data_IF_941261044278
#
_entry.id   IF_941261044278
#
_cell.length_a   1.000
_cell.length_b   1.000
_cell.length_c   1.000
_cell.angle_alpha   90.00
_cell.angle_beta   90.00
_cell.angle_gamma   90.00
#
_symmetry.space_group_name_H-M   'P 1'
#
loop_
_entity.id
_entity.type
_entity.pdbx_description
1 polymer ?
#
# COMPACT_ATOMS: atom_id res chain seq x y z
N UNK A 1 15.52 -32.81 -6.27
CA UNK A 1 14.34 -33.08 -5.77
C UNK A 1 12.73 -32.80 -7.01
N UNK A 2 12.38 -33.19 -7.55
CA UNK A 2 11.33 -32.18 -8.44
C UNK A 2 9.98 -32.99 -7.94
N UNK A 3 9.20 -32.66 -7.15
CA UNK A 3 8.03 -32.78 -6.62
C UNK A 3 7.13 -31.47 -7.66
N UNK A 4 7.37 -30.78 -8.90
CA UNK A 4 5.91 -29.86 -8.80
C UNK A 4 4.80 -31.36 -9.39
N UNK A 5 4.43 -31.55 -8.63
CA UNK A 5 2.81 -32.60 -8.43
C UNK A 5 2.01 -31.55 -9.19
N UNK A 6 1.50 -32.33 -10.49
CA UNK A 6 0.90 -31.55 -11.74
C UNK A 6 -0.54 -30.97 -10.60
N UNK A 7 -0.95 -31.49 -9.64
CA UNK A 7 -2.24 -31.04 -9.02
C UNK A 7 -1.70 -30.28 -8.26
N UNK A 8 -0.31 -29.80 -7.65
CA UNK A 8 0.16 -28.42 -6.66
C UNK A 8 -0.47 -27.38 -7.47
N UNK A 9 0.76 -27.73 -9.11
CA UNK A 9 0.69 -26.62 -9.49
C UNK A 9 -0.71 -26.08 -10.35
N UNK A 10 -1.71 -26.93 -10.35
CA UNK A 10 -2.90 -26.24 -10.69
C UNK A 10 -3.43 -25.73 -9.47
N UNK A 11 -3.96 -25.85 -8.06
CA UNK A 11 -4.24 -25.56 -7.38
C UNK A 11 -3.37 -23.56 -7.40
N UNK A 12 -1.95 -23.92 -6.79
CA UNK A 12 -1.49 -22.90 -6.81
C UNK A 12 -1.69 -21.89 -8.01
N UNK A 13 -2.13 -22.21 -9.70
CA UNK A 13 -2.82 -21.11 -10.35
C UNK A 13 -4.06 -20.76 -10.25
N UNK A 14 -4.82 -21.53 -9.66
CA UNK A 14 -6.14 -21.34 -9.32
C UNK A 14 -6.16 -20.35 -8.39
N UNK A 15 -5.51 -20.31 -7.00
CA UNK A 15 -5.17 -19.69 -5.79
C UNK A 15 -4.48 -18.31 -6.79
N UNK A 16 -3.75 -18.43 -7.14
CA UNK A 16 -3.14 -16.74 -7.88
C UNK A 16 -3.76 -15.86 -8.88
N UNK A 17 -4.67 -17.03 -9.34
CA UNK A 17 -5.74 -16.51 -10.54
C UNK A 17 -6.81 -15.56 -9.73
N UNK A 18 -7.33 -16.43 -8.85
CA UNK A 18 -8.45 -15.41 -8.13
C UNK A 18 -8.20 -14.53 -6.99
N UNK A 19 -6.78 -14.52 -6.36
CA UNK A 19 -6.48 -13.61 -5.85
C UNK A 19 -6.06 -12.47 -7.32
N UNK A 20 -5.47 -12.11 -8.14
CA UNK A 20 -4.82 -11.51 -9.05
C UNK A 20 -5.53 -10.68 -9.77
N UNK A 21 -7.07 -11.43 -9.87
CA UNK A 21 -8.68 -10.94 -10.41
C UNK A 21 -8.79 -9.48 -9.10
N UNK A 22 -9.22 -10.21 -7.58
CA UNK A 22 -9.53 -9.26 -6.82
C UNK A 22 -8.64 -8.14 -6.16
N UNK A 23 -7.48 -8.44 -6.74
CA UNK A 23 -6.34 -7.62 -6.00
C UNK A 23 -5.61 -6.80 -6.51
N UNK A 24 -5.22 -6.98 -7.70
CA UNK A 24 -4.24 -6.19 -8.75
C UNK A 24 -4.47 -4.70 -9.06
N UNK A 25 -5.48 -4.37 -9.22
CA UNK A 25 -6.17 -2.99 -9.31
C UNK A 25 -6.05 -2.37 -7.70
N UNK A 26 -6.18 -2.80 -6.86
CA UNK A 26 -6.06 -2.20 -5.41
C UNK A 26 -4.53 -2.48 -5.16
N UNK A 27 -3.77 -2.87 -5.44
CA UNK A 27 -2.31 -2.88 -5.63
C UNK A 27 -1.85 -1.72 -5.85
N UNK A 28 -2.32 -1.67 -7.21
CA UNK A 28 -1.83 -0.99 -8.54
C UNK A 28 -2.15 0.66 -8.04
N UNK A 29 -3.42 0.82 -6.88
CA UNK A 29 -3.93 2.24 -6.45
C UNK A 29 -2.83 2.32 -5.73
N UNK A 30 -3.11 1.44 -4.63
CA UNK A 30 -2.11 1.59 -3.23
C UNK A 30 -0.57 2.67 -3.43
N UNK A 31 0.14 1.94 -4.83
CA UNK A 31 1.35 1.74 -4.69
C UNK A 31 0.89 3.41 -5.40
N UNK A 32 0.34 3.55 -6.50
CA UNK A 32 0.32 4.42 -7.24
C UNK A 32 0.48 5.65 -6.49
N UNK A 33 -0.69 5.47 -5.01
CA UNK A 33 -1.01 6.48 -3.98
C UNK A 33 -0.04 7.30 -3.42
N UNK A 34 1.17 5.72 -3.16
CA UNK A 34 2.31 5.98 -2.93
C UNK A 34 3.34 6.51 -3.59
N UNK A 35 3.33 6.95 -4.40
CA UNK A 35 4.24 7.43 -5.44
C UNK A 35 4.03 8.08 -6.95
N UNK A 36 2.65 8.35 -6.96
CA UNK A 36 2.07 9.10 -8.42
C UNK A 36 3.50 9.05 -9.45
N UNK A 37 3.74 7.99 -9.44
CA UNK A 37 4.46 7.34 -11.03
C UNK A 37 3.99 6.22 -11.31
N UNK A 38 3.43 6.52 -12.66
CA UNK A 38 2.51 5.02 -13.54
C UNK A 38 3.27 3.59 -13.25
N UNK A 39 4.54 4.18 -14.16
CA UNK A 39 5.39 2.95 -14.16
C UNK A 39 5.90 2.45 -13.20
N UNK A 40 5.99 3.07 -12.47
CA UNK A 40 6.96 2.57 -10.82
C UNK A 40 5.57 1.93 -10.49
N UNK A 41 4.18 2.51 -10.49
CA UNK A 41 2.95 1.09 -10.07
C UNK A 41 2.79 0.18 -10.38
N UNK A 42 3.45 -0.07 -11.73
CA UNK A 42 3.19 -0.78 -12.45
C UNK A 42 4.31 -2.08 -12.49
N UNK A 43 5.15 -1.54 -12.16
CA UNK A 43 6.62 -2.30 -12.09
C UNK A 43 6.03 -3.00 -10.60
N UNK A 44 5.79 -2.22 -9.63
CA UNK A 44 5.62 -2.95 -8.04
C UNK A 44 4.68 -3.57 -8.32
N UNK A 45 3.68 -3.52 -8.72
CA UNK A 45 2.11 -3.95 -8.62
C UNK A 45 2.58 -5.31 -9.33
N UNK A 46 3.56 -5.51 -10.29
CA UNK A 46 3.67 -6.89 -11.00
C UNK A 46 4.91 -7.52 -10.09
N UNK A 47 5.71 -6.48 -9.77
CA UNK A 47 6.89 -7.75 -8.59
C UNK A 47 5.80 -7.96 -7.08
N UNK A 48 5.53 -7.52 -6.46
CA UNK A 48 4.35 -7.77 -5.65
C UNK A 48 4.15 -9.01 -5.72
N UNK A 49 2.83 -9.10 -7.15
CA UNK A 49 2.22 -10.27 -7.46
C UNK A 49 3.37 -11.87 -7.58
N UNK A 50 4.45 -11.57 -8.54
CA UNK A 50 5.54 -12.07 -8.35
C UNK A 50 5.77 -13.11 -7.41
N UNK A 51 5.86 -12.10 -6.08
CA UNK A 51 6.50 -12.54 -4.46
C UNK A 51 5.74 -13.34 -4.06
N UNK A 52 4.46 -12.73 -4.26
CA UNK A 52 3.08 -13.71 -3.94
C UNK A 52 3.56 -15.04 -4.48
N UNK A 53 3.27 -15.22 -6.01
CA UNK A 53 3.36 -16.32 -6.54
C UNK A 53 4.65 -17.12 -5.93
N UNK A 54 5.52 -16.71 -6.05
CA UNK A 54 7.19 -17.49 -5.79
C UNK A 54 6.29 -17.97 -3.63
N UNK A 55 5.76 -17.44 -2.88
CA UNK A 55 5.40 -17.66 -1.53
C UNK A 55 4.98 -18.77 -1.83
N UNK A 56 3.74 -19.08 -2.75
CA UNK A 56 2.85 -19.90 -2.47
C UNK A 56 3.27 -21.93 -3.43
N UNK A 57 4.40 -20.96 -4.50
CA UNK A 57 5.51 -22.19 -4.74
C UNK A 57 6.06 -22.72 -3.66
N UNK A 58 6.63 -22.09 -2.97
CA UNK A 58 7.50 -22.51 -1.33
C UNK A 58 6.61 -23.00 -0.73
N UNK A 59 5.25 -23.27 -0.48
CA UNK A 59 4.44 -23.89 0.61
C UNK A 59 4.41 -23.05 1.31
N UNK A 60 4.52 -21.54 1.43
CA UNK A 60 4.58 -20.50 2.57
C UNK A 60 2.97 -20.83 2.78
N UNK A 61 2.10 -20.90 4.58
CA UNK A 61 1.49 -20.58 4.97
C UNK A 61 0.72 -19.16 4.81
N UNK A 62 0.01 -18.75 4.24
CA UNK A 62 -0.69 -17.44 3.73
C UNK A 62 -2.80 -17.19 4.37
N UNK A 63 -2.68 -17.32 6.26
CA UNK A 63 -3.71 -16.80 5.96
C UNK A 63 -4.75 -15.85 5.59
N UNK A 64 -4.14 -14.75 5.22
CA UNK A 64 -4.75 -13.41 4.43
C UNK A 64 -3.66 -13.49 2.95
N UNK A 65 -4.41 -13.39 2.03
CA UNK A 65 -3.48 -13.20 0.71
C UNK A 65 -3.60 -11.81 0.89
N UNK A 66 -5.01 -10.92 0.78
CA UNK A 66 -4.87 -9.26 1.19
C UNK A 66 -3.59 -8.70 1.94
N UNK A 67 -3.96 -9.11 3.54
CA UNK A 67 -2.89 -8.41 4.08
C UNK A 67 -1.62 -9.13 3.55
N UNK A 68 -1.20 -10.03 2.78
CA UNK A 68 -0.02 -10.63 2.88
C UNK A 68 0.75 -9.54 1.29
N UNK A 69 -0.16 -9.24 0.33
CA UNK A 69 -0.33 -8.86 -0.99
C UNK A 69 0.30 -7.21 -0.08
N UNK A 70 -0.36 -6.86 1.04
CA UNK A 70 -0.13 -5.08 1.11
C UNK A 70 1.08 -4.95 1.83
N UNK A 71 1.49 -6.26 2.85
CA UNK A 71 2.87 -6.46 3.44
C UNK A 71 4.02 -6.38 2.29
N UNK A 72 3.87 -6.74 1.05
CA UNK A 72 4.96 -7.11 -0.50
C UNK A 72 4.92 -5.66 -0.75
N UNK A 73 3.92 -4.99 -1.03
CA UNK A 73 3.81 -4.18 -2.02
C UNK A 73 5.02 -2.52 -0.58
N UNK A 74 4.05 -3.25 0.59
CA UNK A 74 4.80 -1.72 1.67
C UNK A 74 6.41 -1.75 1.43
N UNK A 75 6.84 -3.26 1.91
CA UNK A 75 7.96 -3.38 1.69
C UNK A 75 8.68 -3.00 0.40
N UNK A 76 8.04 -3.02 -0.98
CA UNK A 76 8.67 -3.08 -2.32
C UNK A 76 9.09 -1.70 -2.22
N UNK A 77 8.05 -0.64 -2.00
CA UNK A 77 7.52 0.84 -1.75
C UNK A 77 8.88 1.22 -1.06
N UNK A 78 9.21 0.83 0.16
CA UNK A 78 10.42 1.32 0.82
C UNK A 78 11.53 0.76 0.57
N UNK A 79 11.62 -0.38 -0.42
CA UNK A 79 13.26 -0.35 -0.90
C UNK A 79 12.92 0.03 -2.22
N UNK A 80 12.35 0.50 -2.93
CA UNK A 80 12.18 1.61 -4.00
C UNK A 80 12.78 3.37 -3.19
N UNK A 81 11.85 3.88 -2.25
CA UNK A 81 12.47 5.20 -1.59
C UNK A 81 14.02 4.88 -0.92
N UNK A 82 14.20 3.51 -0.69
CA UNK A 82 15.63 3.30 0.18
C UNK A 82 16.68 3.42 -0.95
N UNK A 83 16.20 2.65 -2.47
CA UNK A 83 17.21 2.94 -3.50
C UNK A 83 17.49 4.21 -3.77
N UNK A 84 16.42 5.25 -4.25
CA UNK A 84 16.49 6.55 -4.66
C UNK A 84 17.04 7.44 -3.51
N UNK A 85 17.05 7.31 -1.83
CA UNK A 85 17.39 7.55 -1.22
C UNK A 85 19.18 7.30 -0.70
N UNK A 86 19.83 6.57 -1.21
CA UNK A 86 21.04 5.89 -1.21
C UNK A 86 21.63 7.06 -2.13
N UNK A 87 20.95 7.50 -2.85
CA UNK A 87 21.71 8.95 -3.45
C UNK A 87 21.21 10.26 -2.25
N UNK A 88 20.99 10.27 -1.51
CA UNK A 88 20.42 11.18 -0.29
C UNK A 88 20.52 10.48 1.02
N UNK A 89 20.95 9.96 1.75
CA UNK A 89 21.62 9.21 3.34
C UNK A 89 20.21 9.29 4.12
N UNK A 90 19.64 7.83 4.10
CA UNK A 90 19.23 7.43 5.47
C UNK A 90 17.93 7.92 6.01
N UNK A 91 16.77 7.57 6.39
CA UNK A 91 15.71 7.70 7.40
C UNK A 91 15.22 6.40 6.92
N UNK A 92 14.45 5.42 8.12
CA UNK A 92 13.49 4.46 8.14
C UNK A 92 11.83 5.08 7.63
N UNK A 93 11.68 6.12 7.04
CA UNK A 93 10.52 7.33 7.15
C UNK A 93 10.60 6.62 5.41
N UNK A 94 9.09 5.85 5.52
CA UNK A 94 8.64 6.51 4.04
C UNK A 94 8.17 7.57 3.37
N UNK A 95 8.79 7.97 2.10
CA UNK A 95 7.61 9.13 1.32
C UNK A 95 8.04 8.86 0.05
N UNK A 96 6.53 9.55 -0.53
CA UNK A 96 6.13 10.57 -0.82
C UNK A 96 4.35 10.35 -0.98
N UNK A 97 3.60 11.00 -0.80
CA UNK A 97 2.18 11.13 -1.50
C UNK A 97 2.42 11.81 -2.53
N UNK A 98 3.16 12.14 -3.40
CA UNK A 98 3.26 13.60 -4.40
C UNK A 98 3.97 14.43 -3.85
N UNK A 99 5.31 15.11 -3.86
CA UNK A 99 5.30 16.33 -3.79
C UNK A 99 4.62 17.56 -4.31
N UNK A 100 3.90 18.33 -4.04
CA UNK A 100 3.31 19.84 -4.41
C UNK A 100 3.44 20.07 -5.52
N UNK A 101 4.86 20.49 -5.79
CA UNK A 101 5.61 20.67 -7.07
C UNK A 101 5.23 19.76 -7.91
N UNK A 102 5.56 18.73 -8.01
CA UNK A 102 4.74 17.80 -9.00
C UNK A 102 3.49 17.63 -9.56
N UNK A 103 2.52 17.99 -8.64
CA UNK A 103 0.87 18.11 -8.60
C UNK A 103 0.77 18.66 -10.46
N UNK A 104 1.60 19.64 -10.61
CA UNK A 104 1.18 20.75 -11.66
C UNK A 104 1.19 20.08 -13.12
N UNK A 105 1.88 18.87 -13.26
CA UNK A 105 2.03 18.11 -14.72
C UNK A 105 1.18 16.87 -14.71
N UNK A 106 0.03 16.66 -13.89
CA UNK A 106 -0.72 15.48 -13.98
C UNK A 106 -2.36 15.82 -13.60
N UNK A 107 -3.03 16.96 -14.16
CA UNK A 107 -3.97 17.63 -14.20
C UNK A 107 -5.01 16.41 -14.75
N UNK A 108 -6.23 16.35 -14.15
CA UNK A 108 -7.51 15.74 -13.95
C UNK A 108 -7.56 14.49 -13.60
N UNK A 109 -7.27 14.59 -12.32
CA UNK A 109 -7.80 12.93 -11.56
C UNK A 109 -8.77 14.10 -10.27
N UNK A 110 -10.18 13.68 -10.39
CA UNK A 110 -10.92 14.37 -9.11
C UNK A 110 -10.60 15.21 -8.26
N UNK A 111 -11.31 16.43 -8.49
CA UNK A 111 -10.83 17.50 -7.00
C UNK A 111 -10.63 16.72 -5.73
N UNK A 112 -11.88 15.71 -5.37
CA UNK A 112 -11.81 14.91 -3.99
C UNK A 112 -10.40 14.27 -3.74
N UNK A 113 -10.40 13.70 -4.75
CA UNK A 113 -9.30 12.46 -4.89
C UNK A 113 -7.46 13.16 -4.80
N UNK A 114 -7.91 14.43 -5.37
CA UNK A 114 -6.47 15.51 -5.06
C UNK A 114 -6.28 16.09 -3.78
N UNK A 115 -7.75 16.49 -3.45
CA UNK A 115 -7.99 17.03 -1.79
C UNK A 115 -7.41 15.85 -0.86
N UNK A 116 -7.88 15.00 -1.12
CA UNK A 116 -7.52 13.20 -0.09
C UNK A 116 -5.77 13.31 -0.30
N UNK A 117 -5.27 13.35 -1.67
CA UNK A 117 -3.93 13.31 -1.63
C UNK A 117 -3.13 14.50 -1.13
N UNK A 118 -3.62 15.69 -1.05
CA UNK A 118 -3.45 16.46 -0.20
C UNK A 118 -3.09 16.50 0.93
N UNK A 119 -4.37 16.53 1.77
CA UNK A 119 -4.59 15.75 2.81
C UNK A 119 -3.65 14.81 3.60
N UNK A 120 -3.26 13.73 3.09
CA UNK A 120 -3.02 12.47 3.45
C UNK A 120 -1.05 12.52 3.68
N UNK A 121 -0.44 13.71 2.36
CA UNK A 121 0.59 14.08 2.07
C UNK A 121 0.71 14.71 3.92
N UNK A 122 0.09 15.43 4.49
CA UNK A 122 0.77 15.98 5.89
C UNK A 122 0.53 15.34 7.23
N UNK A 123 0.25 13.54 6.97
CA UNK A 123 0.21 12.80 7.98
C UNK A 123 1.85 12.01 8.12
N UNK A 124 1.74 11.33 9.04
CA UNK A 124 2.60 10.07 9.37
C UNK A 124 2.41 9.01 8.16
N UNK A 125 3.55 8.02 7.87
CA UNK A 125 2.93 7.25 7.19
C UNK A 125 2.56 6.28 7.81
N UNK A 126 2.48 5.63 9.14
CA UNK A 126 1.89 4.73 9.30
C UNK A 126 0.22 5.09 9.74
N UNK A 127 -0.08 6.38 9.68
CA UNK A 127 -1.23 7.09 9.88
C UNK A 127 -1.96 6.65 8.59
N UNK A 128 -1.30 7.15 7.32
CA UNK A 128 -1.85 7.29 6.05
C UNK A 128 -2.24 6.08 5.71
N UNK A 129 -0.92 5.10 6.15
CA UNK A 129 -1.07 3.39 5.75
C UNK A 129 -2.72 2.94 5.99
N UNK A 130 -2.78 3.07 7.53
CA UNK A 130 -3.88 2.79 7.95
C UNK A 130 -4.71 2.81 7.82
N UNK A 131 -5.12 4.25 7.00
CA UNK A 131 -6.58 4.98 6.48
C UNK A 131 -6.51 4.29 5.09
N UNK A 132 -5.46 3.81 4.61
CA UNK A 132 -5.51 3.25 2.68
C UNK A 132 -6.25 2.36 3.13
N UNK A 133 -5.38 1.28 4.28
CA UNK A 133 -5.57 -0.32 4.58
C UNK A 133 -7.03 0.29 4.80
N UNK A 134 -7.93 0.58 5.70
CA UNK A 134 -8.83 0.72 6.47
C UNK A 134 -10.18 1.05 5.85
N UNK A 135 -9.84 2.07 4.96
CA UNK A 135 -11.26 2.89 3.97
C UNK A 135 -10.79 2.63 2.54
N UNK A 136 -10.00 2.80 1.88
CA UNK A 136 -9.63 2.10 0.07
C UNK A 136 -10.04 0.76 0.41
N UNK A 137 -9.04 -0.16 0.87
CA UNK A 137 -8.84 -1.50 0.70
C UNK A 137 -9.66 -2.16 1.98
N UNK A 138 -10.56 -1.68 2.80
CA UNK A 138 -11.81 -2.59 3.70
C UNK A 138 -10.97 -3.64 4.31
N UNK A 139 -9.79 -3.36 4.74
CA UNK A 139 -9.29 -4.52 5.91
C UNK A 139 -9.60 -4.03 7.48
N UNK A 140 -9.98 -5.45 7.56
CA UNK A 140 -10.68 -5.11 9.75
C UNK A 140 -9.40 -4.78 10.50
N UNK A 141 -9.59 -4.38 11.41
CA UNK A 141 -9.08 -3.94 12.28
C UNK A 141 -7.28 -4.92 12.80
N UNK A 142 -8.02 -6.31 13.69
CA UNK A 142 -6.92 -7.66 13.54
C UNK A 142 -6.11 -7.71 12.04
N UNK A 143 -6.29 -7.47 10.74
CA UNK A 143 -5.57 -7.48 9.78
C UNK A 143 -4.64 -6.58 9.49
N UNK A 144 -5.32 -5.37 9.77
CA UNK A 144 -3.86 -4.14 10.16
C UNK A 144 -3.32 -4.44 11.20
N UNK A 145 -3.77 -5.17 12.28
CA UNK A 145 -2.33 -5.38 13.42
C UNK A 145 -1.73 -5.96 13.53
N UNK A 146 -1.87 -7.27 12.37
CA UNK A 146 -1.18 -8.04 11.96
C UNK A 146 -0.03 -7.33 10.75
N UNK A 147 -0.06 -6.25 9.77
CA UNK A 147 0.75 -5.32 8.86
C UNK A 147 1.28 -4.86 9.62
N UNK A 148 0.96 -3.90 11.18
CA UNK A 148 2.08 -2.77 11.53
C UNK A 148 2.16 -3.72 12.51
N UNK A 149 2.45 -5.30 12.91
CA UNK A 149 3.05 -5.61 13.86
C UNK A 149 2.38 -4.93 16.00
N UNK A 150 0.71 -4.58 15.89
CA UNK A 150 0.89 -3.82 16.85
C UNK A 150 -0.40 -4.55 17.47
N UNK A 151 -1.02 -4.46 18.43
CA UNK A 151 -2.11 -5.36 18.91
C UNK A 151 -3.59 -4.25 18.22
N UNK A 152 -4.74 -4.87 18.26
CA UNK A 152 -5.68 -4.51 18.01
C UNK A 152 -6.33 -3.48 18.34
N UNK A 153 -6.11 -3.12 19.77
CA UNK A 153 -6.42 -1.96 20.73
C UNK A 153 -5.40 -0.75 20.60
N UNK A 154 -3.94 -0.86 20.06
CA UNK A 154 -3.18 0.14 19.16
C UNK A 154 -3.36 0.35 17.97
N UNK A 155 -3.87 -0.61 17.24
CA UNK A 155 -4.43 -0.47 15.72
C UNK A 155 -5.46 0.51 15.90
N UNK A 156 -6.48 0.31 16.80
CA UNK A 156 -7.69 0.99 16.57
C UNK A 156 -7.48 2.77 17.11
N UNK A 157 -6.88 2.74 18.18
CA UNK A 157 -6.45 3.79 18.77
C UNK A 157 -5.38 5.02 17.59
N UNK A 158 -4.31 4.15 16.91
CA UNK A 158 -3.62 4.71 15.46
C UNK A 158 -4.62 5.11 14.39
N UNK A 159 -6.06 4.22 14.07
CA UNK A 159 -6.49 4.55 13.07
C UNK A 159 -7.44 5.83 13.57
N UNK A 160 -7.60 6.06 14.67
CA UNK A 160 -8.87 7.13 15.01
C UNK A 160 -7.38 8.62 14.74
N UNK A 161 -6.50 8.30 15.70
CA UNK A 161 -5.65 9.67 15.33
C UNK A 161 -5.40 9.91 14.28
N UNK A 162 -5.08 9.26 12.79
CA UNK A 162 -5.24 9.09 12.06
C UNK A 162 -6.26 9.85 11.01
N UNK A 163 -7.30 9.67 11.18
CA UNK A 163 -8.77 9.98 10.82
C UNK A 163 -8.57 11.38 11.45
N UNK A 164 -8.32 11.73 13.05
CA UNK A 164 -8.50 13.14 13.23
C UNK A 164 -7.76 14.15 12.37
N UNK A 165 -6.01 13.42 12.39
CA UNK A 165 -4.63 14.12 11.38
C UNK A 165 -5.65 14.86 10.35
N UNK A 166 -6.31 14.10 9.63
CA UNK A 166 -6.73 13.79 7.77
C UNK A 166 -7.94 14.92 7.95
N UNK A 167 -8.81 15.02 9.10
CA UNK A 167 -9.39 15.74 9.51
C UNK A 167 -9.05 17.14 9.39
N UNK A 168 -8.23 17.27 10.48
CA UNK A 168 -7.34 19.02 10.64
C UNK A 168 -7.10 19.23 9.01
N UNK A 169 -6.16 18.28 8.45
CA UNK A 169 -5.12 18.71 7.74
C UNK A 169 -6.37 19.18 5.80
N UNK A 170 -7.61 18.48 6.12
CA UNK A 170 -8.60 19.15 5.43
C UNK A 170 -9.15 20.35 5.44
N UNK A 171 -9.34 20.66 6.83
CA UNK A 171 -10.44 21.66 6.95
C UNK A 171 -9.09 23.07 7.42
N UNK A 172 -8.12 22.91 7.53
CA UNK A 172 -6.26 24.45 7.63
C UNK A 172 -6.97 24.49 6.20
N UNK A 173 -6.85 23.77 5.15
CA UNK A 173 -7.03 24.33 3.61
C UNK A 173 -8.03 24.53 3.13
N UNK A 174 -9.42 24.97 3.72
CA UNK A 174 -10.27 25.95 3.52
C UNK A 174 -10.37 27.04 4.48
N UNK A 175 -9.70 27.15 5.11
CA UNK A 175 -9.23 28.56 5.43
C UNK A 175 -8.19 29.21 4.76
N UNK A 176 -7.64 28.47 3.77
CA UNK A 176 -6.29 29.17 3.21
C UNK A 176 -6.67 29.53 1.65
N UNK A 177 -7.64 28.76 1.13
CA UNK A 177 -8.26 29.22 0.11
C UNK A 177 -9.36 29.86 0.03
#
# INVERSE_FOLDING_TARGET
MNLFNRENYKEIKEIFGRTYDDYINKIYRFVFLKTGIKEVAEDLSSETFLKFFNALKKGTKIENQQAFLYQIARNLIADYYKAKGRTAVVSADLSPIVDPKNLEEKSMVNSDLSLLKAGLVRLKEDEQSIIVWRHLEELSIPEIAKLVDKSESATRVMLHRAMNSLKEALNNRHKEA
#
